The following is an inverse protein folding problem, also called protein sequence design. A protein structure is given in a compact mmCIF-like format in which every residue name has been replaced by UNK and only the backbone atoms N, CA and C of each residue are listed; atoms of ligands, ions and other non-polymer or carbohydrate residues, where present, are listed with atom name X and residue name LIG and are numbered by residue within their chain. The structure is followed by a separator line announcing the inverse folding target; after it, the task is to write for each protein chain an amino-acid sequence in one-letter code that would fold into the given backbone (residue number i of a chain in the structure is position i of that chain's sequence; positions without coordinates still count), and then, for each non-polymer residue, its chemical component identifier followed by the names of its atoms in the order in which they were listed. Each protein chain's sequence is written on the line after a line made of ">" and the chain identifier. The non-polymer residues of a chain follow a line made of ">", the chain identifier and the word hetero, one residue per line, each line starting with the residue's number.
data_IF_328024918591
#
_entry.id   IF_328024918591
#
_cell.length_a   1.000
_cell.length_b   1.000
_cell.length_c   1.000
_cell.angle_alpha   90.00
_cell.angle_beta   90.00
_cell.angle_gamma   90.00
#
_symmetry.space_group_name_H-M   'P 1'
#
loop_
_entity.id
_entity.type
_entity.pdbx_description
1 polymer ?
#
# COMPACT_ATOMS: atom_id res chain seq x y z
N UNK A 1 20.15 -11.10 19.75
CA UNK A 1 20.44 -9.79 19.24
C UNK A 1 20.86 -9.32 17.49
N UNK A 2 21.20 -10.34 17.23
CA UNK A 2 21.33 -10.59 15.31
C UNK A 2 19.99 -10.72 15.02
N UNK A 3 19.44 -11.07 15.33
CA UNK A 3 18.14 -11.17 14.35
C UNK A 3 17.20 -9.85 13.86
N UNK A 4 17.08 -9.57 14.65
CA UNK A 4 16.20 -7.98 14.80
C UNK A 4 16.77 -6.98 13.94
N UNK A 5 17.86 -6.91 13.50
CA UNK A 5 18.52 -6.16 12.59
C UNK A 5 18.37 -6.97 11.08
N UNK A 6 18.39 -8.43 11.00
CA UNK A 6 18.20 -9.03 9.86
C UNK A 6 16.41 -8.85 9.19
N UNK A 7 15.62 -8.78 9.92
CA UNK A 7 13.58 -8.38 10.14
C UNK A 7 13.90 -7.10 10.01
N UNK A 8 14.34 -6.26 10.15
CA UNK A 8 14.33 -4.81 9.93
C UNK A 8 14.78 -4.42 8.45
N UNK A 9 16.23 -4.91 8.05
CA UNK A 9 16.53 -5.16 6.30
C UNK A 9 15.93 -5.40 5.88
N UNK A 10 14.95 -7.07 6.07
CA UNK A 10 13.82 -7.45 5.29
C UNK A 10 12.77 -6.64 5.13
N UNK A 11 12.40 -5.86 6.09
CA UNK A 11 11.06 -5.41 5.82
C UNK A 11 11.24 -3.56 5.07
N UNK A 12 12.18 -3.45 5.14
CA UNK A 12 12.47 -2.40 4.63
C UNK A 12 13.05 -2.50 3.18
N UNK A 13 13.31 -3.60 2.76
CA UNK A 13 13.59 -4.24 1.26
C UNK A 13 11.98 -4.83 0.71
N UNK A 14 10.99 -5.00 1.57
CA UNK A 14 9.66 -5.41 0.98
C UNK A 14 9.34 -4.04 0.70
N UNK A 15 9.21 -2.88 1.54
CA UNK A 15 8.86 -1.78 1.30
C UNK A 15 10.00 -1.18 -0.28
N UNK A 16 10.96 -1.17 -0.48
CA UNK A 16 11.59 -0.60 -1.26
C UNK A 16 11.57 -1.36 -2.88
N UNK A 17 11.21 -2.71 -2.79
CA UNK A 17 10.76 -3.54 -3.79
C UNK A 17 9.62 -3.38 -4.32
N UNK A 18 8.50 -2.60 -2.96
CA UNK A 18 6.98 -2.55 -3.66
C UNK A 18 6.78 -0.99 -4.09
N UNK A 19 7.47 -0.47 -4.01
CA UNK A 19 8.09 1.03 -4.10
C UNK A 19 8.53 1.37 -5.55
N UNK A 20 9.17 0.09 -5.97
CA UNK A 20 10.20 0.07 -7.86
C UNK A 20 9.28 -0.35 -8.53
N UNK A 21 7.90 -1.48 -7.63
CA UNK A 21 7.02 -2.14 -8.65
C UNK A 21 5.87 -1.29 -8.89
N UNK A 22 5.54 -0.13 -7.71
CA UNK A 22 4.12 1.42 -7.71
C UNK A 22 5.33 2.31 -9.10
N UNK A 23 6.84 2.46 -8.94
CA UNK A 23 7.13 3.18 -9.39
C UNK A 23 5.97 3.68 -10.96
N UNK A 24 5.96 2.24 -11.65
CA UNK A 24 5.68 2.28 -13.30
C UNK A 24 4.14 2.35 -13.44
N UNK A 25 3.70 2.22 -12.36
CA UNK A 25 1.80 2.05 -12.18
C UNK A 25 1.41 3.07 -12.30
N UNK A 26 2.09 4.68 -12.47
CA UNK A 26 1.28 5.87 -12.99
C UNK A 26 0.61 5.84 -14.57
N UNK A 27 1.19 5.21 -14.57
CA UNK A 27 -0.01 4.84 -16.02
C UNK A 27 -1.46 3.96 -15.99
N UNK A 28 -1.07 3.18 -14.80
CA UNK A 28 -2.56 2.62 -13.89
C UNK A 28 -3.60 3.28 -13.84
N UNK A 29 -4.91 2.61 -13.84
CA UNK A 29 -6.35 3.15 -12.90
C UNK A 29 -6.23 2.75 -11.88
N UNK A 30 -6.83 3.48 -10.87
CA UNK A 30 -7.71 2.80 -9.52
C UNK A 30 -9.18 1.84 -10.05
N UNK A 31 -8.98 0.54 -10.11
CA UNK A 31 -10.41 -0.37 -11.00
C UNK A 31 -11.23 -0.37 -9.37
N UNK A 32 -10.48 -0.98 -8.13
CA UNK A 32 -11.17 -0.92 -6.75
C UNK A 32 -10.36 -0.51 -5.69
N UNK A 33 -11.14 0.12 -4.85
CA UNK A 33 -10.72 -0.20 -3.45
C UNK A 33 -11.79 -0.77 -2.54
N UNK A 34 -10.81 -1.70 -1.77
CA UNK A 34 -12.02 -2.40 -0.77
C UNK A 34 -11.31 -2.26 0.73
N UNK A 35 -11.82 -1.54 1.60
CA UNK A 35 -11.89 -1.51 3.47
C UNK A 35 -12.37 -2.65 4.00
N UNK A 36 -11.63 -3.40 4.72
CA UNK A 36 -12.19 -4.49 5.35
C UNK A 36 -11.96 -4.02 7.10
N UNK A 37 -13.12 -3.55 7.76
CA UNK A 37 -13.11 -3.08 9.05
C UNK A 37 -14.25 -3.67 9.30
N UNK A 38 -14.36 -4.91 9.20
CA UNK A 38 -15.53 -5.89 9.73
C UNK A 38 -15.22 -6.58 11.03
N UNK A 39 -13.90 -6.29 11.41
CA UNK A 39 -13.32 -6.88 12.91
C UNK A 39 -13.03 -6.05 14.16
N UNK A 40 -13.55 -6.66 14.98
CA UNK A 40 -13.39 -5.33 16.43
C UNK A 40 -11.97 -4.99 17.10
N UNK A 41 -10.83 -5.82 16.28
CA UNK A 41 -9.76 -5.66 16.48
C UNK A 41 -9.52 -5.38 15.45
N UNK A 42 -8.66 -3.53 15.18
CA UNK A 42 -8.08 -2.89 14.49
C UNK A 42 -6.62 -3.34 13.79
N UNK A 43 -6.46 -4.52 14.53
CA UNK A 43 -4.93 -5.15 13.86
C UNK A 43 -5.41 -6.18 12.96
N UNK A 44 -6.87 -6.54 12.19
CA UNK A 44 -6.94 -7.16 10.99
C UNK A 44 -7.70 -6.58 10.02
N UNK A 45 -7.34 -4.72 10.33
CA UNK A 45 -7.98 -4.16 9.03
C UNK A 45 -7.14 -4.30 8.41
N UNK A 46 -7.69 -4.12 6.59
CA UNK A 46 -7.10 -4.51 5.55
C UNK A 46 -7.57 -3.24 4.46
N UNK A 47 -6.47 -3.18 3.71
CA UNK A 47 -7.18 -2.21 2.79
C UNK A 47 -6.22 -2.64 1.37
N UNK A 48 -6.71 -2.93 0.20
CA UNK A 48 -6.91 -3.23 -0.81
C UNK A 48 -6.95 -2.64 -2.12
N UNK A 49 -6.23 -2.35 -2.46
CA UNK A 49 -6.06 -1.28 -4.03
C UNK A 49 -5.42 -2.23 -5.23
N UNK A 50 -6.73 -2.54 -6.00
CA UNK A 50 -6.61 -2.81 -7.43
C UNK A 50 -6.11 -1.47 -8.51
N UNK A 51 -5.30 -1.72 -9.07
CA UNK A 51 -4.34 -1.42 -10.11
C UNK A 51 -4.62 -2.06 -11.43
N UNK A 52 -5.22 -1.29 -12.46
CA UNK A 52 -5.48 -1.91 -13.87
C UNK A 52 -5.26 -0.30 -14.97
N UNK A 53 -3.87 -1.13 -16.00
CA UNK A 53 -3.95 -0.46 -17.56
C UNK A 53 -4.97 -0.16 -18.03
N UNK A 54 -4.97 -1.84 -18.44
CA UNK A 54 -5.43 -2.79 -19.69
C UNK A 54 -5.58 -3.87 -19.90
N UNK A 55 -6.38 -4.55 -20.83
CA UNK A 55 -6.52 -6.07 -20.93
C UNK A 55 -5.95 -6.73 -21.29
N UNK A 56 -4.75 -6.26 -21.27
CA UNK A 56 -3.55 -6.81 -21.87
C UNK A 56 -2.00 -6.64 -20.82
N UNK A 57 -2.25 -5.76 -20.06
CA UNK A 57 -1.41 -5.63 -19.00
C UNK A 57 -1.82 -5.60 -17.68
N UNK A 58 -0.38 -6.25 -17.04
CA UNK A 58 -1.38 -7.27 -15.49
C UNK A 58 -1.46 -6.53 -14.66
N UNK A 59 -2.56 -6.92 -13.70
CA UNK A 59 -3.15 -6.25 -12.63
C UNK A 59 -2.30 -6.25 -11.57
N UNK A 60 -2.59 -4.62 -10.75
CA UNK A 60 -1.52 -4.73 -9.85
C UNK A 60 -2.23 -4.97 -8.33
N UNK A 61 -2.45 -5.65 -7.75
CA UNK A 61 -2.92 -5.10 -6.16
C UNK A 61 -2.01 -5.21 -5.23
N UNK A 62 -2.48 -3.98 -4.20
CA UNK A 62 -1.61 -3.45 -3.56
C UNK A 62 -2.74 -3.48 -1.88
N UNK A 63 -1.79 -4.76 -0.81
CA UNK A 63 -2.65 -5.10 0.58
C UNK A 63 -1.64 -4.63 1.24
N UNK A 64 -2.17 -3.83 2.42
CA UNK A 64 -2.15 -3.42 3.49
C UNK A 64 -2.73 -4.05 4.85
N UNK A 65 -1.73 -4.21 5.68
CA UNK A 65 -2.83 -4.88 7.10
C UNK A 65 -1.77 -5.07 8.18
N UNK A 66 -2.01 -4.98 9.87
CA UNK A 66 -2.65 -4.29 10.20
C UNK A 66 -2.81 -2.87 9.61
N UNK A 67 -3.84 -2.16 9.25
CA UNK A 67 -3.66 -0.46 9.17
C UNK A 67 -3.67 -0.18 10.65
N UNK A 68 -2.80 0.89 9.98
CA UNK A 68 -2.51 1.97 12.02
C UNK A 68 -3.72 3.52 11.69
N UNK A 69 -3.38 3.48 10.28
CA UNK A 69 -4.26 5.17 10.09
C UNK A 69 -4.60 4.95 8.28
N UNK A 70 -5.53 5.05 8.18
CA UNK A 70 -6.23 5.48 6.63
C UNK A 70 -7.01 6.69 6.73
N UNK A 71 -6.42 7.73 6.00
CA UNK A 71 -7.19 8.97 5.91
C UNK A 71 -8.24 8.77 5.04
N UNK A 72 -9.57 9.11 5.08
CA UNK A 72 -10.39 8.83 4.28
C UNK A 72 -10.56 9.25 3.15
N UNK A 73 -11.10 8.27 1.73
CA UNK A 73 -10.96 8.32 0.71
C UNK A 73 -12.69 8.11 0.27
N UNK A 74 -13.05 8.77 -0.80
CA UNK A 74 -14.51 9.29 -1.09
C UNK A 74 -15.19 7.17 -2.03
N UNK A 75 -15.65 6.71 -0.86
CA UNK A 75 -16.34 5.59 -1.10
C UNK A 75 -17.39 6.14 -2.64
N UNK A 76 -17.00 5.06 -3.60
CA UNK A 76 -17.94 4.94 -4.48
C UNK A 76 -17.76 5.47 -5.99
N UNK A 77 -16.40 6.30 -6.34
CA UNK A 77 -16.10 6.58 -7.26
C UNK A 77 -15.37 5.68 -8.16
N UNK A 78 -15.76 5.57 -9.66
CA UNK A 78 -15.49 4.59 -10.43
C UNK A 78 -14.06 4.63 -10.81
N UNK A 79 -13.65 4.14 -12.20
CA UNK A 79 -12.38 3.97 -12.56
C UNK A 79 -11.49 5.60 -12.44
N UNK A 80 -10.75 5.49 -11.64
CA UNK A 80 -10.02 7.04 -11.46
C UNK A 80 -8.21 6.98 -11.88
N UNK A 81 -7.94 7.49 -12.64
CA UNK A 81 -6.21 7.73 -12.74
C UNK A 81 -5.38 8.26 -11.58
N UNK A 82 -4.78 8.05 -11.95
CA UNK A 82 -3.02 7.90 -10.78
C UNK A 82 -2.12 9.15 -11.06
N UNK A 83 -2.55 9.99 -10.68
CA UNK A 83 -1.72 11.54 -10.41
C UNK A 83 -0.19 11.09 -10.24
N UNK A 84 0.17 10.36 -8.92
CA UNK A 84 1.52 9.69 -8.51
C UNK A 84 1.04 8.54 -7.57
N UNK A 85 1.23 7.94 -7.35
CA UNK A 85 1.56 6.43 -6.07
C UNK A 85 3.17 6.49 -5.45
N UNK A 86 3.29 6.64 -4.70
CA UNK A 86 4.15 6.04 -3.62
C UNK A 86 4.71 5.56 -2.72
N UNK A 87 5.57 4.44 -1.76
CA UNK A 87 5.65 3.58 -0.87
C UNK A 87 6.63 3.89 0.08
N UNK A 88 6.48 4.55 0.86
CA UNK A 88 7.40 4.52 2.14
C UNK A 88 7.95 4.20 3.33
N UNK A 89 8.83 3.11 3.30
CA UNK A 89 9.24 2.99 4.79
C UNK A 89 9.27 3.46 5.96
N UNK A 90 8.41 3.41 6.87
CA UNK A 90 8.33 3.89 8.13
C UNK A 90 9.59 3.52 9.06
N UNK A 91 10.49 3.53 9.17
CA UNK A 91 11.27 3.18 10.57
C UNK A 91 10.30 3.09 12.03
N UNK A 92 10.94 1.79 12.79
CA UNK A 92 10.83 1.82 14.32
C UNK A 92 11.34 3.19 15.09
N UNK A 93 11.05 3.91 16.12
CA UNK A 93 12.33 4.19 17.43
C UNK A 93 13.24 3.43 17.42
N UNK A 94 14.56 4.35 17.43
CA UNK A 94 14.81 6.04 17.37
C UNK A 94 14.79 6.56 15.95
N UNK A 95 15.03 5.47 15.02
CA UNK A 95 14.79 6.39 13.67
C UNK A 95 14.13 7.56 13.00
N UNK A 96 14.47 8.78 12.70
CA UNK A 96 13.37 9.61 12.38
C UNK A 96 12.55 8.90 11.21
N UNK A 97 11.42 9.16 11.43
CA UNK A 97 10.43 9.29 10.17
C UNK A 97 10.89 10.48 8.86
N UNK A 98 10.64 9.90 7.10
CA UNK A 98 10.55 11.66 6.46
C UNK A 98 9.83 12.44 7.33
N UNK A 99 9.96 13.95 6.58
CA UNK A 99 9.46 14.74 7.37
C UNK A 99 7.77 15.22 6.93
N UNK A 100 7.74 14.77 6.31
CA UNK A 100 6.13 14.64 5.32
C UNK A 100 5.15 13.67 6.25
N UNK A 101 5.68 12.83 7.02
CA UNK A 101 5.08 11.64 7.69
C UNK A 101 5.11 12.37 9.00
N UNK A 102 5.46 13.43 9.42
CA UNK A 102 5.55 13.82 11.10
C UNK A 102 3.98 14.34 11.25
N UNK A 103 3.49 13.77 12.38
CA UNK A 103 2.12 14.16 12.70
C UNK A 103 0.98 13.11 12.06
N UNK A 104 1.41 12.18 11.41
CA UNK A 104 0.77 11.12 10.61
C UNK A 104 0.16 9.92 11.51
N UNK A 105 0.72 9.95 12.47
CA UNK A 105 0.34 8.95 13.68
C UNK A 105 1.55 8.92 15.20
N UNK A 106 1.40 8.92 16.32
CA UNK A 106 1.88 9.13 17.16
C UNK A 106 3.03 8.19 17.49
N UNK A 107 4.24 8.37 17.47
CA UNK A 107 5.27 7.25 17.34
C UNK A 107 5.04 6.72 18.44
N UNK A 108 5.60 5.79 19.00
CA UNK A 108 5.35 5.03 20.43
C UNK A 108 6.24 3.65 20.39
N UNK A 109 6.86 3.16 21.50
CA UNK A 109 7.89 2.20 21.23
C UNK A 109 7.16 0.58 21.22
N UNK A 110 5.97 0.81 20.93
CA UNK A 110 5.48 -0.41 20.82
C UNK A 110 4.95 -0.51 19.30
N UNK A 111 5.19 0.37 18.75
CA UNK A 111 4.78 0.97 16.94
C UNK A 111 6.04 -0.43 16.23
N UNK A 112 5.92 -1.16 15.51
CA UNK A 112 6.08 -1.84 14.61
C UNK A 112 7.40 -0.83 13.72
N UNK A 113 8.14 -1.37 12.55
CA UNK A 113 7.86 -0.71 10.91
C UNK A 113 7.32 -0.20 10.30
N UNK A 114 6.67 0.25 10.30
CA UNK A 114 4.99 0.79 9.11
C UNK A 114 5.65 1.05 7.47
N UNK A 115 4.74 0.70 6.48
CA UNK A 115 4.67 1.02 5.10
C UNK A 115 3.57 2.29 5.11
N UNK A 116 3.96 3.21 3.82
CA UNK A 116 3.40 4.45 4.28
C UNK A 116 2.75 4.63 2.81
N UNK A 117 1.54 4.38 2.48
CA UNK A 117 1.07 4.09 0.57
C UNK A 117 0.13 5.65 0.50
N UNK A 118 0.89 6.40 -0.16
CA UNK A 118 0.07 7.68 -0.83
C UNK A 118 0.12 7.38 -2.67
N UNK A 119 -1.42 7.23 -3.15
CA UNK A 119 -1.83 7.57 -3.73
C UNK A 119 -2.68 8.57 -4.18
N UNK A 120 -1.66 9.31 -5.29
CA UNK A 120 -2.95 10.70 -5.53
C UNK A 120 -3.62 10.69 -6.72
N UNK A 121 -4.53 12.04 -6.82
CA UNK A 121 -5.15 11.78 -8.16
C UNK A 121 -6.60 12.30 -7.93
N UNK A 122 -7.57 12.16 -8.54
CA UNK A 122 -9.00 12.09 -8.24
C UNK A 122 -9.65 11.28 -7.12
N UNK A 123 -9.34 10.64 -7.00
CA UNK A 123 -9.30 9.84 -5.42
C UNK A 123 -7.60 9.71 -4.62
N UNK A 124 -7.62 9.91 -3.52
CA UNK A 124 -6.67 10.05 -2.86
C UNK A 124 -6.46 8.63 -1.29
N UNK A 125 -5.61 8.01 -2.16
CA UNK A 125 -5.33 6.97 -0.71
C UNK A 125 -3.99 7.30 -0.07
N UNK A 126 -4.42 7.07 1.52
CA UNK A 126 -3.45 7.68 2.10
C UNK A 126 -3.27 6.88 3.68
N UNK A 127 -2.45 5.82 3.55
CA UNK A 127 -2.72 4.53 4.28
C UNK A 127 -1.26 4.02 5.21
N UNK A 128 -1.39 3.72 6.86
CA UNK A 128 -0.19 3.37 7.09
C UNK A 128 -0.52 1.85 7.22
N UNK A 129 0.05 0.97 7.56
CA UNK A 129 0.07 -0.35 7.61
C UNK A 129 1.43 -1.03 7.95
N UNK A 130 1.57 -2.00 9.06
CA UNK A 130 2.95 -3.16 9.57
C UNK A 130 3.66 -3.92 8.49
N UNK A 131 2.33 -3.95 7.43
CA UNK A 131 2.57 -5.59 6.20
C UNK A 131 2.02 -4.81 5.17
N UNK A 132 3.13 -4.77 4.09
CA UNK A 132 2.38 -4.35 2.43
C UNK A 132 3.02 -5.73 1.64
N UNK A 133 2.02 -6.15 0.99
CA UNK A 133 1.76 -6.98 -0.05
C UNK A 133 1.38 -6.46 -1.19
N UNK A 134 2.91 -6.17 -2.15
CA UNK A 134 2.39 -5.57 -4.21
C UNK A 134 2.24 -7.54 -4.59
N UNK A 135 1.16 -7.67 -5.27
CA UNK A 135 1.02 -8.82 -6.38
C UNK A 135 0.98 -8.27 -7.54
N UNK A 136 1.26 -9.24 -8.59
CA UNK A 136 1.57 -8.63 -10.08
C UNK A 136 0.50 -9.91 -10.33
N UNK A 137 -0.70 -9.43 -11.19
CA UNK A 137 -1.39 -10.77 -11.91
C UNK A 137 -1.76 -10.92 -13.35
N UNK A 138 -1.63 -11.65 -14.39
CA UNK A 138 -2.18 -11.52 -15.02
C UNK A 138 -3.15 -10.73 -15.36
N UNK A 139 -3.47 -10.08 -15.93
CA UNK A 139 -5.03 -9.36 -16.45
C UNK A 139 -6.08 -10.66 -16.66
N UNK A 140 -7.47 -10.69 -15.77
CA UNK A 140 -8.05 -11.68 -15.69
C UNK A 140 -8.89 -11.69 -17.19
N UNK A 141 -8.72 -9.76 -17.95
CA UNK A 141 -9.46 -10.14 -19.80
C UNK A 141 -8.19 -10.92 -20.64
N UNK A 142 -7.09 -11.03 -20.08
CA UNK A 142 -5.86 -11.38 -20.50
C UNK A 142 -6.38 -13.41 -20.93
N UNK A 143 -6.94 -13.68 -19.49
CA UNK A 143 -7.26 -14.64 -19.42
C UNK A 143 -8.56 -15.39 -19.78
N UNK A 144 -9.37 -14.75 -20.16
CA UNK A 144 -10.56 -14.84 -20.17
C UNK A 144 -10.54 -14.94 -22.06
N UNK A 145 -9.62 -14.88 -22.64
CA UNK A 145 -8.99 -14.68 -24.46
C UNK A 145 -8.83 -16.23 -24.37
N UNK A 146 -8.33 -17.14 -23.56
CA UNK A 146 -7.47 -18.46 -23.82
C UNK A 146 -7.92 -19.36 -24.18
N UNK A 147 -8.66 -19.72 -25.75
CA UNK A 147 -9.16 -21.06 -26.11
C UNK A 147 -9.47 -22.40 -25.78
#
# INVERSE_FOLDING_TARGET
>A
MTDEHGASDAFKNRCTNAARTLESCVTYSIDRIALDESNEDHKDNTLDVWLREGPWTPDVVISLSPLHSVRPWEKGLGVSFIDGISLVHLPKLPSPWPAEAVGRLDRSEDLPELAWLRIAGPIEVDAVASIVTVYVAQSDDAASVLP
#
